data_IF_080856703475
#
_entry.id   IF_080856703475
#
_cell.length_a   1.000
_cell.length_b   1.000
_cell.length_c   1.000
_cell.angle_alpha   90.00
_cell.angle_beta   90.00
_cell.angle_gamma   90.00
#
_symmetry.space_group_name_H-M   'P 1'
#
loop_
_entity.id
_entity.type
_entity.pdbx_description
1 polymer ?
#
# COMPACT_ATOMS: atom_id res chain seq x y z
N UNK A 1 18.67 -3.97 3.12
CA UNK A 1 17.21 -3.12 3.21
C UNK A 1 17.96 -1.84 3.34
N UNK A 2 17.51 -0.69 2.70
CA UNK A 2 17.88 0.51 3.16
C UNK A 2 17.19 0.66 4.30
N UNK A 3 17.64 1.49 5.70
CA UNK A 3 16.48 1.61 6.80
C UNK A 3 15.45 2.98 6.43
N UNK A 4 14.38 2.32 6.30
CA UNK A 4 13.77 4.48 5.99
C UNK A 4 13.56 4.72 7.32
N UNK A 5 13.93 6.09 6.93
CA UNK A 5 13.75 6.82 8.45
C UNK A 5 12.52 7.14 9.26
N UNK A 6 12.46 7.37 10.17
CA UNK A 6 11.57 7.38 10.83
C UNK A 6 10.80 8.92 11.32
N UNK A 7 9.66 9.21 10.86
CA UNK A 7 9.17 8.55 11.31
C UNK A 7 8.49 7.43 9.86
N UNK A 8 8.14 6.67 9.37
CA UNK A 8 8.00 5.96 8.49
C UNK A 8 6.30 5.87 7.98
N UNK A 9 6.48 6.77 6.44
CA UNK A 9 4.89 7.06 5.87
C UNK A 9 4.77 5.44 5.58
N UNK A 10 3.33 5.17 5.52
CA UNK A 10 2.89 3.98 4.64
C UNK A 10 3.06 3.61 3.56
N UNK A 11 3.22 4.79 3.25
CA UNK A 11 3.93 4.72 1.57
C UNK A 11 5.09 4.63 0.99
N UNK A 12 6.34 4.70 1.82
CA UNK A 12 7.36 4.67 1.95
C UNK A 12 7.42 2.83 2.43
N UNK A 13 7.06 2.67 3.46
CA UNK A 13 6.91 0.75 3.64
C UNK A 13 6.14 0.12 2.60
N UNK A 14 5.06 0.16 2.29
CA UNK A 14 4.88 -0.70 1.45
C UNK A 14 5.48 -0.69 0.15
N UNK A 15 6.12 0.37 -0.57
CA UNK A 15 6.99 0.37 -1.78
C UNK A 15 7.73 -0.35 -1.36
N UNK A 16 8.67 -0.14 -0.53
CA UNK A 16 9.87 -0.50 0.40
C UNK A 16 9.71 -2.12 0.34
N UNK A 17 8.56 -3.08 1.08
CA UNK A 17 8.00 -4.33 1.21
C UNK A 17 7.79 -4.76 -0.12
N UNK A 18 6.95 -3.68 -1.22
CA UNK A 18 6.89 -5.12 -2.97
C UNK A 18 7.91 -4.12 -3.27
N UNK A 19 8.52 -3.98 -3.14
CA UNK A 19 9.86 -3.73 -4.35
C UNK A 19 10.75 -5.16 -3.50
N UNK A 20 10.91 -5.19 -2.21
CA UNK A 20 11.39 -6.61 -1.74
C UNK A 20 10.57 -7.95 -2.44
N UNK A 21 9.48 -7.70 -1.82
CA UNK A 21 8.93 -9.20 -1.94
C UNK A 21 9.50 -9.26 -4.02
N UNK A 22 8.99 -8.43 -4.41
CA UNK A 22 8.75 -8.48 -6.35
C UNK A 22 10.26 -9.03 -6.38
N UNK A 23 11.98 -8.47 -6.01
CA UNK A 23 12.86 -8.71 -6.38
C UNK A 23 13.10 -10.23 -5.83
N UNK A 24 11.91 -11.05 -5.42
CA UNK A 24 12.93 -12.14 -4.43
C UNK A 24 12.00 -13.98 -5.98
N UNK A 25 11.97 -12.78 -7.08
CA UNK A 25 11.29 -13.92 -8.10
C UNK A 25 11.97 -13.25 -9.60
N UNK A 26 12.51 -14.13 -9.96
CA UNK A 26 13.69 -13.36 -10.96
C UNK A 26 12.51 -13.15 -12.63
N UNK A 27 11.63 -13.64 -11.97
CA UNK A 27 10.02 -13.48 -13.52
C UNK A 27 9.92 -11.97 -13.24
N UNK A 28 9.74 -11.40 -11.74
CA UNK A 28 9.59 -9.95 -11.75
C UNK A 28 10.54 -9.47 -12.02
N UNK A 29 11.46 -9.40 -12.37
CA UNK A 29 13.22 -8.29 -12.32
C UNK A 29 12.26 -7.46 -12.59
N UNK A 30 11.84 -7.17 -14.10
CA UNK A 30 11.57 -5.60 -14.45
C UNK A 30 10.45 -5.08 -14.08
N UNK A 31 9.65 -5.46 -12.82
CA UNK A 31 8.19 -5.30 -12.28
C UNK A 31 8.79 -4.16 -10.45
N UNK A 32 9.93 -3.24 -10.84
CA UNK A 32 10.40 -2.15 -10.22
C UNK A 32 9.84 -1.54 -10.38
N UNK A 33 9.35 -1.10 -9.17
CA UNK A 33 8.06 -0.44 -8.58
C UNK A 33 8.89 1.31 -8.29
N UNK A 34 8.94 2.36 -8.94
CA UNK A 34 9.28 3.68 -8.80
C UNK A 34 7.87 4.81 -8.28
N UNK A 35 6.98 4.36 -8.09
CA UNK A 35 6.01 5.28 -6.97
C UNK A 35 4.76 4.44 -6.80
N UNK A 36 3.87 4.94 -5.70
CA UNK A 36 2.86 4.56 -5.32
C UNK A 36 2.04 5.48 -4.93
N UNK A 37 0.86 5.76 -5.76
CA UNK A 37 -0.12 6.57 -5.32
C UNK A 37 -1.48 6.16 -4.62
N UNK A 38 -1.99 6.85 -3.69
CA UNK A 38 -2.85 6.36 -2.88
C UNK A 38 -4.65 7.54 -2.95
N UNK A 39 -5.28 6.58 -3.05
CA UNK A 39 -6.73 7.00 -3.25
C UNK A 39 -7.61 6.99 -2.49
N UNK A 40 -8.16 7.14 -0.94
CA UNK A 40 -9.61 6.77 -0.64
C UNK A 40 -10.69 6.49 -1.61
N UNK A 41 -10.76 5.21 -1.67
CA UNK A 41 -12.14 5.11 -2.38
C UNK A 41 -13.65 4.13 -1.45
N UNK A 42 -13.62 4.44 -0.53
CA UNK A 42 -14.25 3.79 0.62
C UNK A 42 -13.93 4.28 2.10
N UNK A 43 -14.87 5.38 2.38
CA UNK A 43 -14.63 4.82 4.05
C UNK A 43 -15.38 3.92 4.71
N UNK A 44 -15.44 2.66 3.91
CA UNK A 44 -15.91 1.42 4.90
C UNK A 44 -17.29 1.54 5.76
N UNK A 45 -18.02 0.62 5.17
CA UNK A 45 -19.04 0.47 5.63
C UNK A 45 -19.68 -0.85 6.74
N UNK A 46 -19.46 -0.22 7.86
CA UNK A 46 -19.42 -1.14 8.63
C UNK A 46 -18.01 -2.16 9.67
N UNK A 47 -16.65 -1.38 9.19
CA UNK A 47 -15.54 -2.28 9.47
C UNK A 47 -14.46 -1.06 10.07
N UNK A 48 -14.78 0.03 10.51
CA UNK A 48 -13.65 0.58 11.68
C UNK A 48 -12.63 1.57 10.78
N UNK A 49 -12.58 1.42 9.53
CA UNK A 49 -11.30 1.10 8.76
C UNK A 49 -11.79 1.87 7.10
N UNK A 50 -10.95 2.30 6.53
CA UNK A 50 -10.89 2.92 4.72
C UNK A 50 -10.45 1.81 4.59
N UNK A 51 -10.52 1.89 3.21
CA UNK A 51 -10.63 1.30 1.96
C UNK A 51 -9.70 2.40 1.24
N UNK A 52 -8.91 1.92 0.29
CA UNK A 52 -7.95 2.32 -0.43
C UNK A 52 -7.34 2.09 -1.58
N UNK A 53 -7.41 2.62 -2.69
CA UNK A 53 -6.17 2.07 -3.91
C UNK A 53 -5.33 2.73 -3.74
N UNK A 54 -4.31 1.74 -4.38
CA UNK A 54 -2.93 1.70 -4.32
C UNK A 54 -3.05 2.10 -5.83
N UNK A 55 -2.40 2.98 -6.65
CA UNK A 55 -1.79 3.04 -8.18
C UNK A 55 -0.46 2.67 -8.21
N UNK A 56 0.21 1.63 -8.63
CA UNK A 56 1.62 1.42 -9.03
C UNK A 56 1.87 1.90 -10.46
N UNK A 57 2.95 2.60 -10.14
CA UNK A 57 4.26 2.96 -11.24
C UNK A 57 5.52 2.16 -11.53
N UNK A 58 5.13 1.66 -12.62
CA UNK A 58 6.10 0.76 -12.65
C UNK A 58 7.92 1.95 -13.50
N UNK A 59 8.56 1.08 -13.19
CA UNK A 59 10.09 1.95 -13.83
C UNK A 59 10.44 1.45 -15.03
N UNK A 60 9.63 0.30 -15.71
CA UNK A 60 10.21 -0.09 -16.95
C UNK A 60 8.82 0.08 -17.75
N UNK A 61 8.65 0.65 -19.27
CA UNK A 61 7.43 1.26 -19.64
C UNK A 61 7.00 0.32 -20.39
N UNK A 62 7.64 -1.17 -20.69
CA UNK A 62 7.04 -2.22 -21.56
C UNK A 62 6.44 -2.74 -20.22
N UNK A 63 5.76 -2.62 -18.96
CA UNK A 63 5.20 -3.03 -17.77
C UNK A 63 4.07 -2.01 -18.07
N UNK A 64 3.59 -1.59 -18.56
CA UNK A 64 1.80 -0.33 -18.89
C UNK A 64 0.83 -1.05 -19.34
N UNK A 65 0.82 -2.51 -19.30
CA UNK A 65 -0.24 -3.51 -19.42
C UNK A 65 -0.58 -4.41 -18.37
N UNK A 66 0.38 -4.05 -17.17
CA UNK A 66 0.40 -4.50 -15.68
C UNK A 66 -0.92 -4.35 -14.96
N UNK A 67 -1.15 -4.94 -14.35
CA UNK A 67 -2.08 -5.27 -12.98
C UNK A 67 -1.63 -3.63 -12.08
N UNK A 68 -1.93 -2.38 -12.24
CA UNK A 68 -1.53 -1.28 -11.81
C UNK A 68 -2.28 -1.09 -10.53
N UNK A 69 -3.32 -1.81 -9.76
CA UNK A 69 -4.12 -1.38 -8.86
C UNK A 69 -4.21 -2.54 -8.20
N UNK A 70 -3.70 -2.50 -6.00
CA UNK A 70 -4.10 -2.78 -5.24
C UNK A 70 -4.95 -2.20 -4.40
N UNK A 71 -6.06 -3.29 -3.92
CA UNK A 71 -6.77 -2.66 -2.71
C UNK A 71 -6.21 -3.02 -1.33
N UNK A 72 -6.27 -2.36 -0.56
CA UNK A 72 -5.86 -1.85 0.96
C UNK A 72 -6.81 -1.78 2.01
N UNK A 73 -7.08 -2.06 2.94
CA UNK A 73 -7.65 -1.76 4.46
C UNK A 73 -7.09 -1.23 5.03
N UNK A 74 -7.31 0.17 5.34
CA UNK A 74 -6.17 0.97 6.38
C UNK A 74 -7.55 0.99 7.85
N UNK A 75 -6.55 0.96 8.74
CA UNK A 75 -7.08 1.99 10.01
C UNK A 75 -7.82 3.35 9.97
N UNK A 76 -9.15 3.50 10.39
CA UNK A 76 -10.13 4.52 10.24
C UNK A 76 -8.97 6.04 10.69
N UNK A 77 -8.77 7.17 9.70
CA UNK A 77 -8.33 7.96 10.21
C UNK A 77 -9.07 8.90 11.19
N UNK A 78 -10.39 8.81 11.12
CA UNK A 78 -11.13 8.98 12.16
C UNK A 78 -11.43 8.75 13.26
N UNK A 79 -10.95 9.67 14.87
CA UNK A 79 -10.63 9.04 15.34
C UNK A 79 -11.92 8.19 16.54
N UNK A 80 -13.20 8.84 16.57
CA UNK A 80 -13.94 8.41 16.48
C UNK A 80 -14.86 6.60 16.09
N UNK A 81 -14.33 6.82 14.89
CA UNK A 81 -14.36 5.42 14.06
C UNK A 81 -13.86 4.04 14.50
N UNK A 82 -12.48 4.48 14.98
CA UNK A 82 -11.10 4.01 15.17
C UNK A 82 -12.03 3.27 16.80
N UNK A 83 -12.14 4.20 17.61
CA UNK A 83 -12.82 3.79 19.09
C UNK A 83 -13.68 2.52 19.15
N UNK A 84 -14.45 2.40 17.74
CA UNK A 84 -15.52 1.26 17.43
C UNK A 84 -14.45 0.14 17.38
N UNK A 85 -13.51 -0.31 17.41
CA UNK A 85 -12.78 -1.33 16.95
C UNK A 85 -12.36 -1.53 18.98
N UNK A 86 -12.92 -2.87 18.95
CA UNK A 86 -12.53 -3.13 20.60
C UNK A 86 -11.17 -3.42 20.70
N UNK A 87 -10.27 -3.12 21.36
CA UNK A 87 -9.25 -4.01 21.80
C UNK A 87 -9.38 -5.23 22.69
N UNK A 88 -8.79 -6.26 22.18
CA UNK A 88 -9.06 -7.45 22.66
C UNK A 88 -7.68 -7.27 23.23
N UNK A 89 -7.78 -7.35 24.78
CA UNK A 89 -7.04 -7.38 25.64
C UNK A 89 -6.40 -8.73 25.76
#
# INVERSE_FOLDING_TARGET
MNILPTPWSVEAVTAGWLNYALSRFDKFEKFHIEDISYEMISQGKGFSGEVWRLSLSYADKDNQNSHKNIVAKFASRVPATRKLVKSYA
#
